data_IF_166235755074
#
_entry.id   IF_166235755074
#
_cell.length_a   1.000
_cell.length_b   1.000
_cell.length_c   1.000
_cell.angle_alpha   90.00
_cell.angle_beta   90.00
_cell.angle_gamma   90.00
#
_symmetry.space_group_name_H-M   'P 1'
#
loop_
_entity.id
_entity.type
_entity.pdbx_description
1 polymer ?
#
# COMPACT_ATOMS: atom_id res chain seq x y z
N UNK A 1 33.65 -14.24 -4.90
CA UNK A 1 32.55 -12.88 -4.75
C UNK A 1 31.65 -12.93 -6.06
N UNK A 2 30.54 -13.77 -5.59
CA UNK A 2 29.37 -13.91 -6.90
C UNK A 2 28.31 -12.99 -7.32
N UNK A 3 28.76 -11.48 -7.70
CA UNK A 3 27.59 -10.24 -7.91
C UNK A 3 26.68 -10.74 -9.33
N UNK A 4 27.12 -11.65 -9.99
CA UNK A 4 25.70 -12.16 -10.87
C UNK A 4 24.49 -13.35 -10.67
N UNK A 5 24.59 -13.38 -8.80
CA UNK A 5 23.55 -14.13 -8.73
C UNK A 5 22.34 -13.06 -7.88
N UNK A 6 23.14 -12.02 -8.16
CA UNK A 6 21.71 -10.98 -7.41
C UNK A 6 20.85 -9.99 -8.49
N UNK A 7 21.23 -10.17 -9.43
CA UNK A 7 20.88 -9.14 -10.71
C UNK A 7 19.41 -10.60 -11.18
N UNK A 8 19.66 -11.94 -11.26
CA UNK A 8 18.71 -13.00 -11.28
C UNK A 8 17.71 -13.43 -10.09
N UNK A 9 18.21 -12.90 -9.33
CA UNK A 9 17.30 -12.67 -7.76
C UNK A 9 16.27 -11.70 -7.96
N UNK A 10 17.08 -10.45 -8.35
CA UNK A 10 16.55 -9.39 -8.45
C UNK A 10 15.26 -9.26 -9.48
N UNK A 11 15.49 -9.92 -10.50
CA UNK A 11 14.65 -10.17 -11.96
C UNK A 11 13.46 -11.04 -11.08
N UNK A 12 13.80 -12.21 -10.65
CA UNK A 12 12.51 -12.62 -9.98
C UNK A 12 11.79 -12.38 -8.72
N UNK A 13 12.67 -11.32 -8.32
CA UNK A 13 11.02 -10.87 -7.04
C UNK A 13 10.32 -9.77 -7.82
N UNK A 14 10.16 -8.83 -8.50
CA UNK A 14 9.72 -7.89 -9.66
C UNK A 14 8.96 -8.72 -10.17
N UNK A 15 9.20 -10.22 -10.94
CA UNK A 15 8.37 -11.25 -12.00
C UNK A 15 7.41 -11.73 -10.87
N UNK A 16 7.81 -11.75 -9.46
CA UNK A 16 7.06 -12.80 -8.09
C UNK A 16 5.65 -11.88 -8.02
N UNK A 17 6.01 -10.58 -7.66
CA UNK A 17 4.93 -9.59 -7.50
C UNK A 17 4.21 -9.77 -8.65
N UNK A 18 4.70 -9.09 -9.81
CA UNK A 18 3.67 -8.88 -11.13
C UNK A 18 2.90 -10.07 -11.19
N UNK A 19 3.64 -11.21 -11.77
CA UNK A 19 2.57 -12.30 -11.48
C UNK A 19 1.45 -13.04 -10.79
N UNK A 20 1.97 -12.08 -9.10
CA UNK A 20 0.95 -12.66 -8.34
C UNK A 20 -0.19 -11.41 -8.46
N UNK A 21 -0.09 -10.31 -9.00
CA UNK A 21 -0.99 -9.30 -9.51
C UNK A 21 -1.58 -9.42 -10.10
N UNK A 22 -0.76 -10.48 -11.20
CA UNK A 22 -1.80 -10.54 -12.62
C UNK A 22 -2.88 -11.85 -12.45
N UNK A 23 -2.59 -12.80 -11.86
CA UNK A 23 -3.08 -14.04 -11.22
C UNK A 23 -3.91 -13.25 -10.71
N UNK A 24 -4.35 -12.12 -9.81
CA UNK A 24 -5.25 -11.99 -8.64
C UNK A 24 -6.27 -11.27 -9.83
N UNK A 25 -5.73 -10.06 -10.81
CA UNK A 25 -6.77 -9.76 -11.83
C UNK A 25 -7.34 -10.60 -13.13
N UNK A 26 -6.98 -11.73 -13.22
CA UNK A 26 -7.24 -12.11 -14.35
C UNK A 26 -8.59 -13.47 -13.74
N UNK A 27 -8.02 -13.63 -12.26
CA UNK A 27 -9.36 -14.58 -11.58
C UNK A 27 -10.84 -13.98 -11.52
N UNK A 28 -11.36 -14.51 -12.63
CA UNK A 28 -13.24 -14.57 -12.16
C UNK A 28 -13.88 -15.11 -11.05
N UNK A 29 -12.76 -15.88 -10.02
CA UNK A 29 -13.39 -16.81 -8.91
C UNK A 29 -12.63 -15.71 -7.77
N UNK A 30 -13.73 -15.16 -6.82
CA UNK A 30 -13.58 -14.62 -5.85
C UNK A 30 -12.31 -14.72 -4.49
N UNK A 31 -11.95 -16.12 -4.65
CA UNK A 31 -11.03 -17.14 -3.61
C UNK A 31 -10.12 -17.19 -3.90
N UNK A 32 -9.50 -16.95 -5.23
CA UNK A 32 -8.18 -16.51 -5.79
C UNK A 32 -7.64 -15.15 -5.25
N UNK A 33 -8.11 -14.09 -5.16
CA UNK A 33 -8.55 -12.45 -5.13
C UNK A 33 -7.64 -12.72 -3.93
N UNK A 34 -8.31 -13.34 -2.60
CA UNK A 34 -8.23 -13.74 -1.22
C UNK A 34 -6.56 -13.97 -1.07
N UNK A 35 -6.79 -14.95 -1.77
CA UNK A 35 -5.27 -16.06 -1.64
C UNK A 35 -3.90 -15.28 -2.49
N UNK A 36 -3.99 -14.71 -3.44
CA UNK A 36 -3.12 -13.32 -3.95
C UNK A 36 -3.47 -12.55 -3.03
N UNK A 37 -4.42 -11.70 -2.21
CA UNK A 37 -3.92 -10.59 -1.80
C UNK A 37 -3.13 -11.18 -0.04
N UNK A 38 -3.41 -12.26 0.36
CA UNK A 38 -2.53 -12.77 1.21
C UNK A 38 -1.46 -13.11 0.58
N UNK A 39 -0.78 -13.51 -0.22
CA UNK A 39 -0.24 -13.53 -0.92
C UNK A 39 0.68 -12.46 -1.09
N UNK A 40 0.62 -11.41 -1.54
CA UNK A 40 1.31 -10.19 -1.51
C UNK A 40 1.55 -9.69 -0.65
N UNK A 41 0.65 -9.42 0.99
CA UNK A 41 1.20 -9.53 2.12
C UNK A 41 1.77 -10.12 2.42
N UNK A 42 2.14 -11.27 2.60
CA UNK A 42 3.45 -12.31 2.88
C UNK A 42 4.65 -11.10 2.24
N UNK A 43 4.39 -11.55 0.62
CA UNK A 43 5.84 -10.81 0.08
C UNK A 43 5.82 -9.45 0.03
N UNK A 44 5.15 -8.90 1.04
CA UNK A 44 5.69 -7.14 0.70
C UNK A 44 6.67 -7.03 2.21
N UNK A 45 6.10 -7.98 3.49
CA UNK A 45 7.19 -7.88 4.34
C UNK A 45 8.80 -8.69 4.39
N UNK A 46 8.68 -9.59 3.44
CA UNK A 46 9.97 -10.80 2.86
C UNK A 46 10.88 -10.26 1.96
N UNK A 47 10.40 -9.19 1.21
CA UNK A 47 11.09 -9.03 -0.38
C UNK A 47 11.48 -7.28 -0.36
N UNK A 48 13.08 -6.93 -0.62
CA UNK A 48 13.47 -5.65 -0.34
C UNK A 48 12.24 -4.75 -0.80
N UNK A 49 12.34 -3.61 0.64
CA UNK A 49 11.73 -2.96 0.50
C UNK A 49 11.66 -1.87 -0.37
N UNK A 50 12.68 -1.71 -0.85
CA UNK A 50 13.27 -0.89 -2.51
C UNK A 50 12.30 -1.38 -3.47
N UNK A 51 12.36 -2.33 -3.74
CA UNK A 51 11.96 -3.18 -4.96
C UNK A 51 10.20 -3.07 -4.69
N UNK A 52 9.57 -3.08 -3.73
CA UNK A 52 8.22 -3.01 -3.41
C UNK A 52 7.44 -1.70 -3.89
N UNK A 53 8.44 -0.86 -2.91
CA UNK A 53 8.57 0.42 -3.26
C UNK A 53 8.41 0.83 -5.08
N UNK A 54 9.12 0.81 -5.72
CA UNK A 54 9.49 0.83 -7.45
C UNK A 54 8.07 -0.10 -7.73
N UNK A 55 8.06 -1.12 -7.33
CA UNK A 55 6.34 -1.58 -8.28
C UNK A 55 5.13 -0.81 -8.14
N UNK A 56 5.31 -0.35 -6.67
CA UNK A 56 3.86 -0.13 -6.62
C UNK A 56 3.96 1.44 -6.98
N UNK A 57 4.56 2.18 -6.79
CA UNK A 57 5.31 3.49 -8.21
C UNK A 57 5.09 3.06 -9.37
N UNK A 58 5.11 2.11 -9.71
CA UNK A 58 5.23 2.15 -11.15
C UNK A 58 3.83 1.56 -11.36
N UNK A 59 2.89 0.75 -10.56
CA UNK A 59 1.18 0.45 -11.15
C UNK A 59 0.53 1.81 -10.86
N UNK A 60 0.75 2.80 -9.44
CA UNK A 60 -0.42 3.04 -9.16
C UNK A 60 -0.31 4.87 -10.01
N UNK A 61 1.45 4.69 -10.86
CA UNK A 61 1.68 6.01 -11.82
C UNK A 61 1.19 5.57 -13.23
N UNK A 62 0.29 4.45 -13.56
CA UNK A 62 -0.01 3.76 -14.69
C UNK A 62 -1.18 4.78 -14.98
N UNK A 63 -1.23 5.77 -16.41
CA UNK A 63 -2.65 6.20 -17.08
C UNK A 63 -3.66 5.19 -16.88
N UNK A 64 -3.49 4.36 -17.47
CA UNK A 64 -4.60 3.25 -17.37
C UNK A 64 -4.33 1.91 -16.86
N UNK A 65 -4.68 1.93 -15.81
CA UNK A 65 -4.26 1.06 -14.21
C UNK A 65 -5.55 0.66 -14.08
N UNK A 66 -5.65 -0.36 -14.43
CA UNK A 66 -6.90 -1.67 -13.56
C UNK A 66 -7.22 -1.39 -12.56
N UNK A 67 -8.70 -1.28 -12.11
CA UNK A 67 -9.13 -0.93 -10.79
C UNK A 67 -8.42 -1.88 -9.97
N UNK A 68 -8.38 -3.02 -10.14
CA UNK A 68 -8.15 -4.40 -9.20
C UNK A 68 -6.77 -4.61 -8.88
N UNK A 69 -5.96 -3.85 -9.82
CA UNK A 69 -4.47 -3.93 -9.66
C UNK A 69 -4.33 -3.02 -8.83
N UNK A 70 -4.82 -1.71 -8.79
CA UNK A 70 -4.17 -0.43 -8.20
C UNK A 70 -4.65 -0.55 -6.89
N UNK A 71 -6.42 -1.26 -6.07
CA UNK A 71 -6.56 -1.93 -5.05
C UNK A 71 -5.71 -3.00 -4.56
N UNK A 72 -4.97 -3.81 -5.18
CA UNK A 72 -3.86 -4.53 -4.56
C UNK A 72 -2.92 -4.50 -3.97
N UNK A 73 -2.15 -3.00 -4.95
CA UNK A 73 -1.49 -2.50 -4.89
C UNK A 73 -1.40 -1.88 -3.24
N UNK A 74 -2.61 -1.05 -3.05
CA UNK A 74 -2.57 0.10 -1.84
C UNK A 74 -3.42 -1.23 -0.77
N UNK A 75 -3.78 -2.24 -0.65
CA UNK A 75 -3.54 -3.06 0.52
C UNK A 75 -1.93 -3.58 0.39
N UNK A 76 -1.10 -3.85 -0.62
CA UNK A 76 -0.43 -4.18 -0.08
C UNK A 76 0.66 -3.81 0.78
N UNK A 77 0.39 -2.17 0.70
CA UNK A 77 1.34 -0.81 0.79
C UNK A 77 0.92 -0.88 2.34
N UNK A 78 -1.01 -1.16 2.55
CA UNK A 78 -1.60 -0.48 3.37
C UNK A 78 -0.54 -1.73 4.88
N UNK A 79 -0.16 -2.69 4.30
CA UNK A 79 0.17 -4.27 5.15
C UNK A 79 1.67 -3.94 5.00
N UNK A 80 1.98 -3.23 4.31
CA UNK A 80 3.55 -2.77 4.65
C UNK A 80 3.76 -1.82 5.62
N UNK A 81 2.82 -0.92 5.83
CA UNK A 81 3.21 -0.08 6.84
C UNK A 81 3.01 -0.47 8.08
N UNK A 82 1.86 -1.51 8.58
CA UNK A 82 1.20 -2.34 9.48
C UNK A 82 2.83 -3.04 10.39
N UNK A 83 3.08 -3.59 8.94
CA UNK A 83 4.43 -4.93 9.45
C UNK A 83 5.81 -4.35 9.78
N UNK A 84 5.63 -3.07 8.80
CA UNK A 84 7.83 -3.16 9.26
C UNK A 84 7.78 -1.91 10.33
N UNK A 85 8.82 -2.03 10.75
CA UNK A 85 9.15 -0.75 11.90
C UNK A 85 9.67 0.46 11.64
N UNK A 86 9.16 1.84 12.29
CA UNK A 86 8.59 2.83 11.69
C UNK A 86 9.82 3.47 10.77
N UNK A 87 11.11 3.18 11.50
CA UNK A 87 12.14 3.81 10.97
C UNK A 87 12.53 3.50 9.37
N UNK A 88 12.43 2.31 8.96
CA UNK A 88 12.35 1.58 7.75
C UNK A 88 11.31 2.51 6.73
N UNK A 89 9.84 2.48 6.87
CA UNK A 89 9.06 3.23 6.68
C UNK A 89 8.76 4.73 5.79
N UNK A 90 10.08 5.43 7.23
CA UNK A 90 10.30 6.78 7.60
C UNK A 90 11.45 7.10 6.05
N UNK A 91 12.13 5.97 5.83
CA UNK A 91 13.02 5.96 4.55
C UNK A 91 12.18 5.80 3.38
N UNK A 92 10.90 5.22 3.54
CA UNK A 92 10.04 5.07 2.02
C UNK A 92 8.68 6.02 1.48
N UNK A 93 8.49 6.63 3.04
CA UNK A 93 7.00 7.41 2.71
C UNK A 93 6.94 8.66 1.93
N UNK A 94 8.08 9.30 1.44
CA UNK A 94 8.31 10.24 0.38
C UNK A 94 8.24 9.81 -1.21
N UNK A 95 8.15 8.65 -1.25
CA UNK A 95 7.98 7.56 -2.28
C UNK A 95 6.57 7.54 -2.29
N UNK A 96 5.75 6.84 -1.09
CA UNK A 96 4.56 6.40 -1.35
C UNK A 96 3.65 7.00 -0.95
N UNK A 97 3.73 7.87 0.03
CA UNK A 97 3.02 8.60 0.26
C UNK A 97 1.58 9.21 -0.67
N UNK A 98 2.66 10.25 -1.79
CA UNK A 98 2.14 10.49 -2.95
C UNK A 98 1.32 9.81 -3.75
N UNK A 99 1.52 8.15 -4.05
CA UNK A 99 0.98 7.49 -4.78
C UNK A 99 -0.30 7.16 -4.16
N UNK A 100 -0.80 6.91 -2.58
CA UNK A 100 -1.64 6.74 -1.63
C UNK A 100 -2.59 8.15 -1.91
N UNK A 101 -2.08 9.77 -1.96
CA UNK A 101 -2.82 10.75 -2.32
C UNK A 101 -3.19 10.68 -3.84
N UNK A 102 -2.93 10.50 -4.42
CA UNK A 102 -3.25 10.73 -6.35
C UNK A 102 -4.42 9.41 -5.96
N UNK A 103 -4.31 7.78 -5.66
CA UNK A 103 -5.12 7.45 -5.52
C UNK A 103 -6.30 7.66 -5.27
N UNK A 104 -6.56 8.41 -4.34
CA UNK A 104 -7.80 9.20 -3.50
C UNK A 104 -8.28 10.25 -4.11
N UNK A 105 -7.70 10.42 -5.42
CA UNK A 105 -8.36 11.21 -6.64
C UNK A 105 -8.63 10.10 -7.49
N UNK A 106 -8.56 8.89 -7.58
CA UNK A 106 -9.27 8.11 -8.79
C UNK A 106 -11.49 8.64 -8.68
N UNK A 107 -10.96 8.07 -10.20
CA UNK A 107 -12.88 8.24 -10.39
C UNK A 107 -13.14 6.88 -9.83
N UNK A 108 -12.62 5.73 -9.43
CA UNK A 108 -13.08 4.69 -9.24
C UNK A 108 -13.31 4.50 -7.95
N UNK A 109 -14.57 4.52 -7.03
CA UNK A 109 -14.80 4.50 -5.67
C UNK A 109 -13.88 3.07 -4.65
N UNK A 110 -13.92 2.23 -5.61
CA UNK A 110 -13.21 0.77 -4.94
C UNK A 110 -11.49 0.96 -4.76
N UNK A 111 -10.77 2.09 -5.67
CA UNK A 111 -9.43 2.64 -5.12
C UNK A 111 -9.73 3.99 -4.71
N UNK A 112 -10.45 4.64 -4.14
CA UNK A 112 -10.64 5.51 -3.34
C UNK A 112 -10.81 4.89 -2.09
N UNK A 113 -11.70 4.42 -1.79
CA UNK A 113 -11.78 3.74 -0.14
C UNK A 113 -10.47 2.98 0.25
N UNK A 114 -9.63 2.20 -0.64
CA UNK A 114 -8.67 1.13 -0.80
C UNK A 114 -7.44 2.55 -0.13
N UNK A 115 -7.43 3.55 -0.71
CA UNK A 115 -6.41 4.67 -1.03
C UNK A 115 -6.92 5.19 0.85
N UNK A 116 -8.02 5.39 0.87
CA UNK A 116 -8.32 6.00 2.59
C UNK A 116 -7.77 5.26 3.72
N UNK A 117 -8.15 4.05 3.39
CA UNK A 117 -7.59 2.70 4.32
C UNK A 117 -6.05 2.18 4.17
N UNK A 118 -5.04 2.61 3.21
CA UNK A 118 -3.83 2.73 3.25
C UNK A 118 -3.18 4.32 3.88
N UNK A 119 -4.37 5.45 4.08
CA UNK A 119 -3.49 6.83 4.53
C UNK A 119 -3.92 6.49 6.15
N UNK A 120 -4.91 6.05 6.03
CA UNK A 120 -5.18 5.59 7.52
C UNK A 120 -4.29 4.95 8.37
N UNK A 121 -3.47 3.51 7.86
CA UNK A 121 -2.80 2.52 8.14
C UNK A 121 -1.29 3.54 8.21
N UNK A 122 -0.70 4.32 7.18
CA UNK A 122 0.39 5.27 7.24
C UNK A 122 0.08 6.26 8.71
N UNK A 123 -0.87 6.94 8.50
CA UNK A 123 -1.10 7.97 9.82
C UNK A 123 -1.22 7.44 11.13
N UNK A 124 -1.05 5.91 11.41
CA UNK A 124 -1.06 5.41 12.50
C UNK A 124 -0.20 4.57 12.83
N UNK A 125 0.60 4.20 11.92
CA UNK A 125 2.12 3.47 12.10
C UNK A 125 3.35 5.31 12.03
N UNK A 126 3.00 5.93 11.07
CA UNK A 126 4.01 6.91 11.31
C UNK A 126 3.85 8.31 12.43
N UNK A 127 2.57 8.79 12.89
CA UNK A 127 1.65 9.17 13.25
C UNK A 127 1.36 10.40 12.10
N UNK A 128 0.26 11.48 12.84
CA UNK A 128 0.02 13.03 12.03
C UNK A 128 0.90 14.08 11.94
N UNK A 129 1.59 13.82 12.29
CA UNK A 129 3.03 15.02 12.56
C UNK A 129 4.10 14.81 10.81
N UNK A 130 4.18 13.51 10.67
CA UNK A 130 5.05 12.48 9.24
C UNK A 130 4.43 12.75 8.29
N UNK A 131 3.13 12.65 8.12
CA UNK A 131 2.44 12.48 7.66
C UNK A 131 1.46 13.72 7.04
N UNK A 132 1.83 15.04 7.62
CA UNK A 132 0.96 16.20 7.76
C UNK A 132 1.50 17.11 6.40
N UNK A 133 2.67 16.66 5.68
CA UNK A 133 2.92 17.33 4.24
C UNK A 133 2.55 17.26 3.13
N UNK A 134 2.32 15.42 3.69
CA UNK A 134 1.64 15.05 2.62
C UNK A 134 -0.17 14.86 2.46
N UNK A 135 -0.80 15.24 3.79
CA UNK A 135 -2.25 14.93 3.74
C UNK A 135 -2.68 16.37 3.09
N UNK A 136 -2.17 17.60 3.55
CA UNK A 136 -1.90 18.83 2.95
C UNK A 136 -2.66 18.81 1.64
N UNK A 137 -2.23 18.17 1.00
CA UNK A 137 -2.16 17.91 -0.52
C UNK A 137 -4.00 17.60 -0.90
N UNK A 138 -4.78 17.18 0.56
CA UNK A 138 -6.11 16.61 -0.10
C UNK A 138 -6.92 18.05 0.71
N UNK A 139 -8.36 17.59 -0.10
CA UNK A 139 -9.33 19.05 0.08
C UNK A 139 -10.13 18.77 2.04
N UNK A 140 -10.07 19.95 2.31
CA UNK A 140 -10.26 20.34 3.30
C UNK A 140 -11.57 18.89 3.74
N UNK A 141 -12.36 18.65 3.13
CA UNK A 141 -13.18 17.16 3.36
C UNK A 141 -12.56 15.93 3.18
N UNK A 142 -12.02 15.50 2.65
CA UNK A 142 -11.03 14.32 2.20
C UNK A 142 -10.18 14.36 3.64
N UNK A 143 -9.57 15.12 3.66
CA UNK A 143 -8.69 15.16 5.13
C UNK A 143 -9.44 15.08 6.41
N UNK A 144 -10.64 15.66 6.59
CA UNK A 144 -11.35 15.56 7.76
C UNK A 144 -11.65 13.67 7.47
N UNK A 145 -12.46 12.94 6.38
CA UNK A 145 -12.60 11.88 6.53
C UNK A 145 -11.50 10.71 7.01
N UNK A 146 -10.59 11.10 6.43
CA UNK A 146 -9.16 10.23 6.52
C UNK A 146 -8.76 10.16 8.60
N UNK A 147 -9.14 12.02 9.13
CA UNK A 147 -8.65 12.04 10.42
C UNK A 147 -9.69 10.66 11.59
N UNK A 148 -11.17 11.18 10.87
CA UNK A 148 -12.28 10.34 11.33
C UNK A 148 -11.87 9.11 11.32
N UNK A 149 -11.24 8.38 10.35
CA UNK A 149 -11.14 6.98 10.15
C UNK A 149 -9.78 7.14 11.44
N UNK A 150 -8.73 7.76 11.32
CA UNK A 150 -7.81 7.67 12.05
C UNK A 150 -8.05 7.75 13.30
N UNK A 151 -9.65 7.72 14.27
CA UNK A 151 -9.94 8.61 15.18
C UNK A 151 -10.80 7.24 15.80
N UNK A 152 -11.42 6.32 15.06
CA UNK A 152 -12.00 5.34 14.71
C UNK A 152 -11.15 3.74 15.21
N UNK A 153 -10.44 3.96 13.96
CA UNK A 153 -9.05 2.81 14.45
C UNK A 153 -8.62 2.69 16.09
N UNK A 154 -8.14 3.69 16.50
CA UNK A 154 -7.30 4.30 17.88
C UNK A 154 -8.24 3.91 18.60
N UNK A 155 -10.05 4.47 18.97
CA UNK A 155 -10.85 3.67 19.98
C UNK A 155 -10.95 2.65 19.93
N UNK A 156 -11.13 1.66 18.43
CA UNK A 156 -11.43 0.47 18.78
C UNK A 156 -10.14 -0.37 18.82
N UNK A 157 -8.75 -0.16 19.30
CA UNK A 157 -7.61 -0.37 19.62
C UNK A 157 -7.65 -0.02 21.35
N UNK A 158 -8.18 0.63 21.88
CA UNK A 158 -8.69 0.53 23.60
C UNK A 158 -9.42 0.88 23.93
N UNK A 159 -10.69 -0.81 23.09
CA UNK A 159 -11.87 -1.14 23.66
C UNK A 159 -11.33 -2.58 23.99
N UNK A 160 -10.15 -3.17 23.72
CA UNK A 160 -9.72 -4.54 23.22
C UNK A 160 -9.13 -4.82 24.93
N UNK A 161 -9.04 -3.99 25.39
CA UNK A 161 -8.46 -4.22 27.19
C UNK A 161 -9.21 -4.77 28.42
N UNK A 162 -10.31 -4.43 28.33
CA UNK A 162 -11.39 -5.38 29.52
C UNK A 162 -12.05 -6.57 29.38
#
# INVERSE_FOLDING_TARGET
>A
MCTSQASRLFDSTEMAICKVLDAAVDSKEGTMNVTADDCLKTLATHLPLAKVVMISKLILNQEKVQEARACLVLKMMTRLFEGLPTDELNAVVDDLAPCAINAYDSPASSVRKTAVYCLVAMVNKLGMKTMEPYLKNLTSGKLNLVQVYVQRTMASSSHSQF
#
